data_IF_383337251421
#
_entry.id   IF_383337251421
#
_cell.length_a   1.000
_cell.length_b   1.000
_cell.length_c   1.000
_cell.angle_alpha   90.00
_cell.angle_beta   90.00
_cell.angle_gamma   90.00
#
_symmetry.space_group_name_H-M   'P 1'
#
loop_
_entity.id
_entity.type
_entity.pdbx_description
1 polymer ?
#
# COMPACT_ATOMS: atom_id res chain seq x y z
N UNK A 1 34.34 -17.05 -19.89
CA UNK A 1 33.81 -15.32 -20.62
C UNK A 1 32.78 -15.42 -21.27
N UNK A 2 30.96 -15.19 -21.04
CA UNK A 2 30.80 -15.44 -21.73
C UNK A 2 30.34 -14.23 -23.17
N UNK A 3 30.19 -14.53 -24.59
CA UNK A 3 30.13 -13.33 -25.46
C UNK A 3 28.90 -13.01 -25.73
N UNK A 4 28.30 -12.06 -25.40
CA UNK A 4 27.16 -11.50 -24.84
C UNK A 4 27.05 -10.17 -26.60
N UNK A 5 27.67 -10.51 -27.25
CA UNK A 5 27.19 -9.72 -28.85
C UNK A 5 26.40 -10.66 -29.61
N UNK A 6 24.87 -10.66 -29.63
CA UNK A 6 24.03 -11.03 -30.10
C UNK A 6 23.58 -9.69 -31.66
N UNK A 7 23.65 -10.39 -32.85
CA UNK A 7 22.79 -9.13 -34.00
C UNK A 7 22.04 -9.08 -33.77
N UNK A 8 21.95 -7.91 -34.37
CA UNK A 8 20.36 -6.88 -34.39
C UNK A 8 19.41 -7.80 -35.12
N UNK A 9 18.13 -8.61 -34.15
CA UNK A 9 17.08 -8.93 -34.70
C UNK A 9 15.99 -8.65 -33.35
N UNK A 10 14.78 -8.82 -33.66
CA UNK A 10 13.86 -8.54 -32.62
C UNK A 10 14.28 -9.03 -31.37
N UNK A 11 14.42 -8.20 -30.74
CA UNK A 11 15.49 -7.98 -30.00
C UNK A 11 14.75 -8.43 -28.28
N UNK A 12 14.28 -9.93 -28.24
CA UNK A 12 13.95 -10.76 -27.19
C UNK A 12 15.12 -11.59 -26.49
N UNK A 13 16.09 -10.43 -25.94
CA UNK A 13 16.86 -11.33 -25.26
C UNK A 13 16.58 -12.39 -24.09
N UNK A 14 16.47 -13.40 -24.12
CA UNK A 14 16.25 -14.20 -23.18
C UNK A 14 17.49 -14.59 -22.05
N UNK A 15 17.34 -13.78 -21.02
CA UNK A 15 18.20 -13.78 -19.93
C UNK A 15 18.06 -15.15 -19.59
N UNK A 16 18.94 -16.28 -19.17
CA UNK A 16 18.76 -17.58 -18.37
C UNK A 16 18.39 -17.03 -16.86
N UNK A 17 17.54 -18.04 -16.63
CA UNK A 17 17.38 -17.69 -15.18
C UNK A 17 18.65 -18.21 -14.14
N UNK A 18 18.65 -17.48 -13.18
CA UNK A 18 20.07 -18.07 -12.34
C UNK A 18 19.63 -19.12 -11.20
N UNK A 19 19.78 -20.11 -11.18
CA UNK A 19 19.99 -21.02 -10.48
C UNK A 19 18.61 -21.09 -9.33
N UNK A 20 19.45 -20.21 -8.52
CA UNK A 20 19.44 -19.46 -7.34
C UNK A 20 18.38 -18.81 -6.93
N UNK A 21 17.53 -17.97 -7.95
CA UNK A 21 16.75 -17.61 -7.99
C UNK A 21 15.41 -18.32 -8.30
N UNK A 22 15.72 -19.40 -9.01
CA UNK A 22 14.89 -20.36 -9.11
C UNK A 22 14.37 -21.35 -8.04
N UNK A 23 15.79 -21.72 -7.26
CA UNK A 23 15.38 -22.80 -6.30
C UNK A 23 14.08 -21.80 -5.09
N UNK A 24 14.45 -20.41 -4.81
CA UNK A 24 13.68 -19.76 -4.46
C UNK A 24 12.16 -19.34 -4.46
N UNK A 25 11.82 -19.07 -5.32
CA UNK A 25 10.29 -18.95 -5.79
C UNK A 25 9.83 -20.95 -5.75
N UNK A 26 10.65 -22.50 -6.42
CA UNK A 26 10.36 -23.51 -5.88
C UNK A 26 9.79 -23.48 -4.79
N UNK A 27 10.73 -23.29 -3.71
CA UNK A 27 10.29 -23.46 -2.27
C UNK A 27 9.20 -22.49 -1.48
N UNK A 28 8.83 -21.32 -1.98
CA UNK A 28 7.92 -20.71 -1.82
C UNK A 28 6.68 -20.91 -2.47
N UNK A 29 6.36 -21.58 -3.37
CA UNK A 29 5.63 -21.71 -4.18
C UNK A 29 5.20 -23.36 -3.75
N UNK A 30 5.45 -24.29 -2.92
CA UNK A 30 5.15 -25.23 -1.86
C UNK A 30 3.97 -25.02 -1.04
N UNK A 31 3.88 -24.46 -0.42
CA UNK A 31 3.26 -23.34 0.60
C UNK A 31 2.02 -21.97 0.12
N UNK A 32 1.80 -22.30 -0.89
CA UNK A 32 0.81 -20.77 -1.08
C UNK A 32 -0.69 -20.59 0.01
N UNK A 33 -0.96 -21.11 0.46
CA UNK A 33 -1.98 -20.96 1.58
C UNK A 33 -1.26 -20.29 2.59
N UNK A 34 -0.28 -21.27 3.44
CA UNK A 34 0.72 -20.45 4.55
C UNK A 34 1.71 -19.58 4.76
N UNK A 35 1.62 -18.41 3.34
CA UNK A 35 2.82 -17.65 3.39
C UNK A 35 2.00 -16.11 4.05
N UNK A 36 3.46 -15.91 4.92
CA UNK A 36 3.13 -15.18 5.93
C UNK A 36 3.42 -14.02 4.99
N UNK A 37 2.42 -12.44 5.56
CA UNK A 37 2.70 -11.38 5.03
C UNK A 37 4.40 -11.18 5.30
N UNK A 38 4.84 -10.08 4.30
CA UNK A 38 6.24 -9.56 3.72
C UNK A 38 7.05 -9.40 5.65
N UNK A 39 7.64 -9.76 6.30
CA UNK A 39 8.46 -9.70 7.48
C UNK A 39 8.67 -7.81 7.44
N UNK A 40 8.64 -7.98 8.65
CA UNK A 40 8.10 -5.72 8.77
C UNK A 40 9.97 -5.86 8.51
N UNK A 41 10.86 -6.40 8.67
CA UNK A 41 12.28 -6.34 9.04
C UNK A 41 12.78 -5.81 7.29
N UNK A 42 12.14 -6.58 6.41
CA UNK A 42 12.60 -6.18 4.93
C UNK A 42 11.81 -4.98 4.34
N UNK A 43 10.66 -4.39 4.89
CA UNK A 43 10.26 -3.35 4.46
C UNK A 43 10.88 -1.88 5.25
N UNK A 44 11.77 -2.34 6.44
CA UNK A 44 12.74 -1.01 6.77
C UNK A 44 14.38 -0.90 5.94
N UNK A 45 14.22 -1.90 4.71
CA UNK A 45 15.36 -1.53 4.36
C UNK A 45 15.15 -0.45 3.14
N UNK A 46 13.95 -0.79 2.71
CA UNK A 46 13.65 0.11 1.71
C UNK A 46 12.55 1.50 2.07
N UNK A 47 13.43 1.74 3.40
CA UNK A 47 12.23 2.68 3.58
C UNK A 47 12.89 4.19 3.01
N UNK A 48 11.56 4.77 2.64
CA UNK A 48 11.96 6.33 1.60
C UNK A 48 11.24 7.25 2.87
N UNK A 49 11.86 8.00 2.85
CA UNK A 49 11.23 9.78 4.05
C UNK A 49 9.99 9.93 3.69
N UNK A 50 9.27 9.63 4.45
CA UNK A 50 7.60 9.97 3.81
C UNK A 50 7.32 11.16 3.91
N UNK A 51 8.00 12.50 4.00
CA UNK A 51 7.19 13.86 4.08
C UNK A 51 6.45 14.24 2.94
N UNK A 52 4.88 14.17 3.07
CA UNK A 52 4.34 14.51 1.63
C UNK A 52 3.91 13.13 1.41
N UNK A 53 4.28 11.95 1.55
CA UNK A 53 4.21 10.33 0.76
C UNK A 53 3.34 9.77 2.15
N UNK A 54 3.43 10.02 3.15
CA UNK A 54 2.88 9.16 4.33
C UNK A 54 1.65 8.14 4.12
N UNK A 55 0.86 8.46 3.05
CA UNK A 55 -0.67 7.93 2.57
C UNK A 55 0.28 6.37 1.90
N UNK A 56 0.90 6.79 1.48
CA UNK A 56 0.90 5.36 0.67
C UNK A 56 2.15 4.14 0.87
N UNK A 57 1.97 4.74 2.05
CA UNK A 57 3.33 3.40 3.14
C UNK A 57 2.03 2.74 4.27
N UNK A 58 0.55 3.38 4.15
CA UNK A 58 -0.04 3.40 4.95
C UNK A 58 -0.65 2.05 4.75
N UNK A 59 -1.51 1.11 4.92
CA UNK A 59 -2.56 0.28 4.74
C UNK A 59 -3.41 1.26 3.94
N UNK A 60 -4.50 0.88 2.89
CA UNK A 60 -5.53 1.96 2.61
C UNK A 60 -6.95 1.58 3.61
N UNK A 61 -7.04 2.50 4.77
CA UNK A 61 -7.93 2.10 5.48
C UNK A 61 -9.29 2.26 5.20
N UNK A 62 -10.08 1.62 4.91
CA UNK A 62 -11.44 1.64 4.89
C UNK A 62 -12.18 2.99 5.50
N UNK A 63 -12.27 3.98 4.44
CA UNK A 63 -12.89 5.23 5.36
C UNK A 63 -14.18 5.78 3.94
N UNK A 64 -15.29 5.09 4.23
CA UNK A 64 -16.42 5.59 3.67
C UNK A 64 -18.17 5.32 4.39
N UNK A 65 -18.96 5.44 3.94
CA UNK A 65 -20.29 5.06 4.33
C UNK A 65 -20.46 3.69 4.08
N UNK A 66 -19.59 3.53 2.98
CA UNK A 66 -19.74 1.72 2.83
C UNK A 66 -19.50 1.02 3.63
N UNK A 67 -18.42 1.40 4.46
CA UNK A 67 -17.56 0.33 5.76
C UNK A 67 -19.18 0.87 6.98
N UNK A 68 -19.49 1.79 7.03
CA UNK A 68 -20.23 2.13 7.78
C UNK A 68 -21.56 0.82 7.95
N UNK A 69 -22.14 0.91 6.67
CA UNK A 69 -22.99 0.06 5.80
C UNK A 69 -22.51 -1.49 6.21
N UNK A 70 -21.14 -1.93 6.22
CA UNK A 70 -20.85 -3.18 6.04
C UNK A 70 -20.75 -3.50 7.71
N UNK A 71 -20.28 -2.37 8.73
CA UNK A 71 -20.40 -2.71 10.08
C UNK A 71 -21.97 -3.05 10.58
N UNK A 72 -22.77 -2.12 10.06
CA UNK A 72 -23.95 -2.44 10.41
C UNK A 72 -24.61 -3.62 9.94
N UNK A 73 -24.24 -3.79 9.08
CA UNK A 73 -24.77 -5.52 8.56
C UNK A 73 -24.41 -6.39 9.40
N UNK A 74 -22.89 -6.80 9.43
CA UNK A 74 -22.58 -7.28 10.28
C UNK A 74 -23.21 -7.77 11.15
N UNK A 75 -23.39 -6.60 12.29
CA UNK A 75 -24.42 -6.34 13.18
C UNK A 75 -25.72 -6.90 13.41
N UNK A 76 -26.17 -6.65 11.97
CA UNK A 76 -27.51 -7.26 12.10
C UNK A 76 -27.34 -9.17 11.95
N UNK A 77 -26.34 -9.32 11.00
CA UNK A 77 -25.98 -10.74 10.27
C UNK A 77 -25.80 -11.70 11.28
N UNK A 78 -24.75 -11.23 12.62
CA UNK A 78 -24.54 -12.06 13.37
C UNK A 78 -25.70 -12.71 14.49
N UNK A 79 -27.03 -12.17 13.99
CA UNK A 79 -28.27 -12.44 14.46
C UNK A 79 -28.71 -14.17 13.96
N UNK A 80 -28.10 -14.21 12.62
CA UNK A 80 -28.64 -15.26 11.63
C UNK A 80 -26.94 -15.93 11.02
N UNK A 81 -26.92 -17.08 11.67
CA UNK A 81 -25.65 -17.75 11.53
C UNK A 81 -25.37 -18.28 10.08
N UNK A 82 -25.35 -17.65 9.16
CA UNK A 82 -25.37 -17.86 7.77
C UNK A 82 -23.26 -17.90 7.34
N UNK A 83 -22.90 -19.41 7.14
CA UNK A 83 -21.65 -19.83 6.31
C UNK A 83 -20.89 -18.65 5.92
N UNK A 84 -21.75 -17.60 4.93
CA UNK A 84 -21.19 -16.95 3.85
C UNK A 84 -20.15 -15.38 4.40
N UNK A 85 -19.84 -15.46 5.54
CA UNK A 85 -18.70 -14.32 6.29
C UNK A 85 -17.51 -15.01 6.04
N UNK A 86 -16.78 -16.29 5.83
CA UNK A 86 -15.80 -16.81 6.07
C UNK A 86 -14.93 -16.70 4.26
N UNK A 87 -15.41 -16.85 3.59
CA UNK A 87 -14.50 -16.80 2.30
C UNK A 87 -14.78 -14.67 1.46
N UNK A 88 -15.00 -13.89 2.27
CA UNK A 88 -15.29 -12.93 1.80
C UNK A 88 -13.79 -12.23 2.95
N UNK A 89 -13.82 -12.45 4.38
CA UNK A 89 -12.91 -12.20 4.94
C UNK A 89 -11.71 -13.24 4.80
N UNK A 90 -11.31 -14.07 3.45
CA UNK A 90 -10.29 -14.93 3.30
C UNK A 90 -9.86 -13.83 2.32
N UNK A 91 -10.74 -13.38 1.49
CA UNK A 91 -10.55 -12.52 0.18
C UNK A 91 -9.99 -11.44 0.38
N UNK A 92 -10.84 -10.54 1.14
CA UNK A 92 -10.22 -9.44 1.99
C UNK A 92 -8.40 -9.25 2.12
N UNK A 93 -8.21 -10.57 2.90
CA UNK A 93 -7.19 -10.64 3.27
C UNK A 93 -6.18 -10.73 2.25
N UNK A 94 -6.54 -11.78 1.14
CA UNK A 94 -5.54 -11.61 0.09
C UNK A 94 -5.41 -10.66 -0.27
N UNK A 95 -6.69 -10.04 -0.60
CA UNK A 95 -6.32 -8.38 -1.18
C UNK A 95 -5.22 -7.66 -0.44
N UNK A 96 -5.14 -7.58 0.86
CA UNK A 96 -4.49 -6.81 1.87
C UNK A 96 -2.93 -7.57 1.70
N UNK A 97 -2.76 -8.87 0.97
CA UNK A 97 -1.50 -9.39 1.15
C UNK A 97 -1.13 -9.00 -0.28
N UNK A 98 -1.78 -9.09 -1.48
CA UNK A 98 -1.34 -8.08 -2.65
C UNK A 98 -0.83 -6.92 -2.55
N UNK A 99 -1.99 -6.36 -2.03
CA UNK A 99 -1.67 -4.61 -1.50
C UNK A 99 -0.30 -4.38 -0.88
N UNK A 100 0.19 -5.37 -0.15
CA UNK A 100 1.55 -5.08 0.59
C UNK A 100 2.81 -5.73 -0.25
N UNK A 101 2.67 -7.08 -0.91
CA UNK A 101 3.97 -7.59 -2.16
C UNK A 101 3.86 -6.44 -3.11
N UNK A 102 2.75 -5.51 -3.55
CA UNK A 102 3.11 -4.32 -4.47
C UNK A 102 3.59 -3.03 -3.92
N UNK A 103 3.57 -2.70 -2.59
CA UNK A 103 3.98 -1.81 -1.98
C UNK A 103 5.29 -2.42 -2.21
N UNK A 104 6.15 -3.27 -1.37
CA UNK A 104 7.30 -3.70 -1.58
C UNK A 104 7.90 -2.98 -2.36
N UNK A 105 7.26 -4.53 -3.19
CA UNK A 105 8.11 -4.13 -4.76
C UNK A 105 7.99 -2.64 -4.92
N UNK A 106 7.18 -1.95 -4.74
CA UNK A 106 7.22 -0.35 -5.60
C UNK A 106 8.24 0.21 -4.70
N UNK A 107 8.33 0.14 -3.56
CA UNK A 107 9.28 0.53 -3.06
C UNK A 107 10.81 0.22 -3.34
N UNK A 108 11.08 -1.13 -3.16
CA UNK A 108 12.24 -1.72 -3.80
C UNK A 108 12.67 -1.46 -5.15
N UNK A 109 11.89 -1.06 -6.45
CA UNK A 109 11.83 -0.47 -7.57
C UNK A 109 12.24 1.28 -7.66
N UNK A 110 11.37 1.89 -6.68
CA UNK A 110 12.02 2.45 -6.36
C UNK A 110 13.28 3.51 -6.18
N UNK A 111 13.90 2.38 -4.91
CA UNK A 111 15.64 2.48 -4.76
C UNK A 111 15.86 2.26 -5.99
N UNK A 112 15.84 0.98 -7.07
CA UNK A 112 16.27 0.59 -7.91
C UNK A 112 16.42 1.45 -9.01
N UNK A 113 15.42 2.21 -9.48
CA UNK A 113 15.34 3.75 -10.15
C UNK A 113 16.82 4.85 -9.61
N UNK A 114 16.77 5.35 -8.10
CA UNK A 114 17.62 6.06 -8.06
C UNK A 114 18.67 5.45 -8.66
N UNK A 115 19.62 4.31 -7.60
CA UNK A 115 20.20 4.21 -8.38
C UNK A 115 20.74 4.04 -9.51
N UNK A 116 19.95 3.46 -10.53
CA UNK A 116 19.95 3.14 -12.01
C UNK A 116 20.62 4.53 -12.28
N UNK A 117 19.92 5.80 -11.76
CA UNK A 117 19.60 6.95 -12.81
C UNK A 117 21.15 7.59 -11.51
N UNK A 118 21.67 7.24 -11.24
CA UNK A 118 23.11 7.76 -10.40
C UNK A 118 24.21 6.78 -11.08
N UNK A 119 24.08 5.57 -11.37
CA UNK A 119 25.36 5.14 -12.60
C UNK A 119 25.03 5.58 -13.85
N UNK A 120 24.37 5.63 -14.52
CA UNK A 120 23.69 6.27 -15.62
C UNK A 120 24.75 7.60 -16.06
N UNK A 121 24.27 8.37 -15.04
CA UNK A 121 25.13 9.63 -14.83
C UNK A 121 26.60 9.59 -14.18
N UNK A 122 27.02 8.51 -13.66
CA UNK A 122 28.44 8.41 -13.39
C UNK A 122 29.54 7.79 -14.71
N UNK A 123 28.43 7.14 -15.38
CA UNK A 123 28.79 6.49 -16.48
C UNK A 123 29.33 7.92 -18.17
N UNK A 124 28.30 8.96 -17.69
CA UNK A 124 28.16 9.89 -18.78
C UNK A 124 29.82 10.88 -18.20
N UNK A 125 29.39 11.15 -16.55
CA UNK A 125 30.74 11.86 -15.71
C UNK A 125 32.21 11.45 -16.24
N UNK A 126 32.21 9.67 -16.53
CA UNK A 126 33.31 8.80 -16.69
C UNK A 126 33.64 9.21 -18.44
N UNK A 127 32.89 9.89 -19.08
CA UNK A 127 32.82 9.88 -20.61
C UNK A 127 33.57 11.35 -20.66
N UNK A 128 34.03 12.13 -19.91
CA UNK A 128 35.05 13.66 -19.63
C UNK A 128 35.96 12.99 -19.48
N UNK A 129 36.42 12.29 -19.24
CA UNK A 129 37.51 11.65 -19.15
C UNK A 129 38.48 10.99 -20.15
N UNK A 130 37.84 10.84 -21.59
CA UNK A 130 38.09 10.00 -22.43
C UNK A 130 39.38 10.63 -23.26
N UNK A 131 39.18 11.64 -23.74
CA UNK A 131 40.51 12.79 -24.16
C UNK A 131 41.40 13.19 -23.25
N UNK A 132 41.33 12.80 -21.85
CA UNK A 132 42.49 12.90 -21.40
C UNK A 132 43.39 11.67 -21.51
N UNK A 133 43.29 10.62 -21.61
CA UNK A 133 43.74 9.23 -21.87
C UNK A 133 45.00 9.20 -23.31
N UNK A 134 45.88 8.52 -23.18
CA UNK A 134 46.67 8.21 -24.51
C UNK A 134 46.31 7.83 -25.51
N UNK A 135 46.17 8.16 -26.86
CA UNK A 135 45.91 7.81 -27.77
C UNK A 135 45.47 6.80 -28.12
N UNK A 136 46.17 5.50 -27.77
CA UNK A 136 46.19 3.91 -28.04
C UNK A 136 45.52 3.67 -27.27
N UNK A 137 44.65 4.15 -26.51
CA UNK A 137 43.53 3.37 -24.96
C UNK A 137 41.91 4.52 -25.06
N UNK A 138 42.06 5.10 -26.38
CA UNK A 138 40.85 5.90 -26.52
C UNK A 138 39.87 5.01 -27.06
N UNK A 139 40.13 4.61 -27.52
CA UNK A 139 38.87 3.46 -28.71
C UNK A 139 38.54 2.50 -27.54
N UNK A 140 39.01 1.54 -26.67
CA UNK A 140 39.19 0.84 -25.89
C UNK A 140 38.32 1.04 -24.87
N UNK A 141 38.58 2.50 -23.76
CA UNK A 141 38.18 3.13 -23.33
C UNK A 141 36.29 3.89 -23.82
N UNK A 142 36.15 4.16 -24.77
CA UNK A 142 35.16 4.66 -25.67
C UNK A 142 34.23 3.44 -25.45
N UNK A 143 34.69 2.48 -26.34
CA UNK A 143 33.40 0.75 -26.33
C UNK A 143 33.08 0.62 -24.57
N UNK A 144 34.02 0.74 -23.41
CA UNK A 144 33.33 0.36 -22.55
C UNK A 144 32.12 1.45 -21.60
N UNK A 145 32.85 3.00 -22.31
CA UNK A 145 31.51 4.26 -21.83
C UNK A 145 30.53 3.57 -22.27
N UNK A 146 30.34 3.27 -23.75
CA UNK A 146 28.70 3.29 -24.53
C UNK A 146 28.16 1.81 -23.93
N UNK A 147 29.30 0.52 -23.70
CA UNK A 147 28.66 -0.40 -22.90
C UNK A 147 28.33 -0.10 -21.69
N UNK A 148 28.92 0.78 -20.75
CA UNK A 148 28.08 0.60 -19.23
C UNK A 148 27.09 1.46 -19.15
N UNK A 149 27.10 3.04 -20.35
CA UNK A 149 25.54 3.45 -20.28
C UNK A 149 24.18 2.54 -21.15
N UNK A 150 25.01 1.83 -22.06
CA UNK A 150 23.88 0.72 -22.55
C UNK A 150 23.38 -0.01 -21.09
N UNK A 151 23.95 -0.29 -20.43
CA UNK A 151 23.75 -1.40 -19.49
C UNK A 151 22.99 -0.53 -18.54
N UNK A 152 23.75 0.47 -17.96
CA UNK A 152 23.03 1.81 -16.94
C UNK A 152 21.52 1.88 -17.72
N UNK A 153 21.75 2.10 -18.80
CA UNK A 153 20.10 2.46 -19.47
C UNK A 153 18.74 1.58 -19.10
N UNK A 154 19.54 0.19 -19.93
CA UNK A 154 18.93 -0.89 -19.53
C UNK A 154 18.19 -1.78 -18.69
N UNK A 155 19.22 -0.96 -17.20
CA UNK A 155 19.19 -1.10 -16.12
C UNK A 155 17.66 -0.35 -15.30
N UNK A 156 17.70 0.67 -15.97
CA UNK A 156 16.43 1.70 -15.20
C UNK A 156 15.53 1.18 -15.83
N UNK A 157 15.49 1.19 -17.36
CA UNK A 157 13.83 0.65 -17.91
C UNK A 157 13.54 -0.12 -17.45
N UNK A 158 14.63 -1.80 -17.15
CA UNK A 158 13.78 -2.84 -15.80
C UNK A 158 13.14 -2.23 -14.98
N UNK A 159 13.77 -0.93 -14.37
CA UNK A 159 13.08 -0.76 -12.97
C UNK A 159 12.38 0.05 -13.34
N UNK A 160 11.80 0.64 -14.09
CA UNK A 160 10.50 1.67 -14.46
C UNK A 160 9.69 0.60 -14.78
N UNK A 161 9.70 -0.54 -15.58
CA UNK A 161 8.58 -1.49 -15.63
C UNK A 161 8.36 -2.22 -14.47
N UNK A 162 9.50 -2.39 -13.21
CA UNK A 162 8.97 -3.47 -12.21
C UNK A 162 8.26 -2.07 -11.42
N UNK A 163 8.37 -0.70 -11.39
CA UNK A 163 7.31 0.47 -11.13
C UNK A 163 5.71 0.21 -11.41
N UNK A 164 6.22 0.32 -12.68
CA UNK A 164 4.73 -0.27 -13.58
C UNK A 164 4.04 -1.64 -13.01
N UNK A 165 4.71 -2.70 -12.65
CA UNK A 165 3.99 -4.22 -12.68
C UNK A 165 3.75 -3.99 -10.77
N UNK A 166 5.07 -3.48 -10.03
CA UNK A 166 4.45 -3.15 -8.81
C UNK A 166 2.93 -2.17 -8.68
N UNK A 167 3.08 -0.88 -8.91
CA UNK A 167 1.63 -0.48 -9.34
C UNK A 167 0.30 -1.10 -9.51
N UNK A 168 0.47 -2.19 -10.49
CA UNK A 168 -0.91 -2.92 -11.34
C UNK A 168 -1.05 -3.92 -10.04
N UNK A 169 0.00 -4.38 -9.43
CA UNK A 169 -0.10 -5.07 -7.97
C UNK A 169 -0.72 -4.52 -6.82
N UNK A 170 -0.73 -3.17 -6.55
CA UNK A 170 -1.22 -2.62 -5.81
C UNK A 170 -2.61 -2.29 -6.32
N UNK A 171 -2.86 -2.11 -7.69
CA UNK A 171 -4.37 -1.86 -8.09
C UNK A 171 -5.26 -2.92 -8.14
N UNK A 172 -4.90 -4.57 -8.30
CA UNK A 172 -5.40 -5.71 -7.95
C UNK A 172 -6.05 -5.52 -6.28
N UNK A 173 -5.04 -5.45 -5.71
CA UNK A 173 -4.98 -5.52 -4.34
C UNK A 173 -6.23 -4.58 -4.16
N UNK A 174 -6.45 -3.40 -4.30
CA UNK A 174 -7.22 -2.76 -4.17
C UNK A 174 -8.48 -3.13 -4.68
N UNK A 175 -8.37 -3.46 -5.95
CA UNK A 175 -9.95 -3.99 -6.51
C UNK A 175 -10.41 -4.98 -5.73
N UNK A 176 -9.54 -5.79 -5.28
CA UNK A 176 -10.22 -7.24 -4.43
C UNK A 176 -10.92 -6.65 -3.02
N UNK A 177 -10.01 -5.99 -2.70
CA UNK A 177 -10.77 -4.84 -1.27
C UNK A 177 -12.23 -4.77 -1.18
N UNK A 178 -12.29 -4.06 -2.59
CA UNK A 178 -13.20 -2.99 -2.70
C UNK A 178 -14.30 -4.20 -3.38
N UNK A 179 -14.17 -5.16 -4.26
CA UNK A 179 -15.41 -6.07 -4.30
C UNK A 179 -15.63 -6.67 -3.67
N UNK A 180 -14.75 -7.33 -2.65
CA UNK A 180 -15.42 -7.67 -1.25
C UNK A 180 -16.39 -6.92 -0.44
N UNK A 181 -15.68 -6.06 -0.19
CA UNK A 181 -16.37 -4.86 0.46
C UNK A 181 -17.79 -4.75 -0.11
N UNK A 182 -18.06 -4.08 -1.38
CA UNK A 182 -19.42 -3.75 -2.07
C UNK A 182 -20.16 -5.23 -2.22
N UNK A 183 -19.78 -6.14 -2.25
CA UNK A 183 -20.48 -7.51 -2.12
C UNK A 183 -21.21 -7.93 -0.71
N UNK A 184 -20.67 -6.94 0.44
CA UNK A 184 -21.23 -7.56 2.03
C UNK A 184 -22.10 -6.42 2.38
N UNK A 185 -21.57 -5.30 1.48
CA UNK A 185 -22.28 -3.73 1.54
C UNK A 185 -23.90 -3.81 1.40
N UNK A 186 -24.53 -4.94 0.49
CA UNK A 186 -25.87 -5.51 -0.24
C UNK A 186 -26.09 -4.22 -1.06
N UNK A 187 -25.68 -2.93 -1.76
CA UNK A 187 -25.81 -2.32 -2.62
C UNK A 187 -26.68 -2.92 -3.61
N UNK A 188 -27.09 -2.53 -4.39
CA UNK A 188 -27.24 -2.77 -5.80
C UNK A 188 -26.33 -2.92 -6.66
N UNK A 189 -26.59 -4.22 -7.63
CA UNK A 189 -25.79 -4.16 -8.72
C UNK A 189 -24.77 -2.59 -9.49
N UNK A 190 -25.75 -2.00 -9.64
CA UNK A 190 -25.63 -0.83 -10.65
C UNK A 190 -24.66 0.33 -10.38
N UNK A 191 -25.15 0.41 -8.82
CA UNK A 191 -24.21 1.67 -7.32
C UNK A 191 -22.80 0.27 -7.24
N UNK A 192 -22.57 -1.04 -6.98
CA UNK A 192 -21.72 -1.28 -7.24
C UNK A 192 -20.70 -1.37 -8.38
N UNK A 193 -21.35 -1.24 -9.70
CA UNK A 193 -20.52 -1.30 -10.79
C UNK A 193 -19.85 0.34 -10.81
N UNK A 194 -20.44 1.05 -10.66
CA UNK A 194 -20.12 2.62 -10.50
C UNK A 194 -19.37 2.46 -9.24
N UNK A 195 -19.12 2.75 -8.14
CA UNK A 195 -17.66 1.99 -7.53
C UNK A 195 -16.85 1.98 -8.03
N UNK A 196 -17.00 0.64 -8.23
CA UNK A 196 -15.55 -0.16 -8.61
C UNK A 196 -15.06 0.27 -9.88
N UNK A 197 -15.52 1.55 -10.76
CA UNK A 197 -15.48 2.09 -11.74
C UNK A 197 -14.10 3.59 -11.18
N UNK A 198 -14.60 3.66 -9.93
CA UNK A 198 -13.86 4.70 -9.23
C UNK A 198 -12.64 4.35 -9.17
N UNK A 199 -11.79 6.17 -9.47
CA UNK A 199 -9.96 5.67 -9.43
C UNK A 199 -9.68 6.08 -7.88
N UNK A 200 -8.88 5.13 -7.78
CA UNK A 200 -8.14 5.25 -6.46
C UNK A 200 -7.22 5.99 -6.33
N UNK A 201 -7.22 6.83 -4.75
CA UNK A 201 -6.60 8.04 -5.01
C UNK A 201 -5.33 8.29 -3.85
N UNK A 202 -4.69 6.66 -3.51
CA UNK A 202 -4.51 6.38 -2.79
C UNK A 202 -4.16 6.77 -0.82
N UNK A 203 -5.10 7.73 -0.62
CA UNK A 203 -5.79 8.08 0.90
C UNK A 203 -6.54 6.77 1.23
N UNK A 204 -7.00 6.40 0.07
CA UNK A 204 -7.86 5.46 1.23
C UNK A 204 -8.69 4.51 0.40
N UNK A 205 -9.91 3.36 0.51
CA UNK A 205 -10.02 2.46 -0.74
C UNK A 205 -11.16 3.19 -0.95
N UNK A 206 -11.71 4.18 -0.72
CA UNK A 206 -12.90 4.66 -1.49
C UNK A 206 -12.50 5.82 -1.64
N UNK A 207 -12.48 6.86 -3.33
CA UNK A 207 -11.97 8.49 -3.40
C UNK A 207 -13.33 9.06 -2.39
N UNK A 208 -12.92 10.39 -1.84
CA UNK A 208 -13.06 11.21 -1.19
C UNK A 208 -14.84 11.61 -1.96
N UNK A 209 -14.74 11.64 -3.59
CA UNK A 209 -15.94 12.20 -3.65
C UNK A 209 -17.38 11.00 -3.79
N UNK A 210 -16.67 9.95 -3.12
CA UNK A 210 -17.44 8.47 -2.99
C UNK A 210 -19.06 8.85 -2.55
N UNK A 211 -18.93 9.40 -1.62
CA UNK A 211 -20.46 9.95 0.09
C UNK A 211 -20.70 10.52 -1.12
N UNK A 212 -20.32 11.78 -1.77
CA UNK A 212 -21.14 12.73 -2.99
C UNK A 212 -21.68 12.13 -4.27
N UNK A 213 -20.88 11.35 -4.88
CA UNK A 213 -21.99 10.07 -6.04
C UNK A 213 -22.74 9.25 -5.11
N UNK A 214 -22.19 8.53 -4.29
CA UNK A 214 -23.93 8.21 -3.56
C UNK A 214 -24.65 8.97 -3.62
N UNK A 215 -24.48 10.02 -3.18
CA UNK A 215 -25.84 10.73 -2.68
C UNK A 215 -26.52 11.33 -4.13
N UNK A 216 -25.59 11.07 -5.15
CA UNK A 216 -26.11 11.83 -6.29
C UNK A 216 -26.93 10.90 -7.37
N UNK A 217 -27.08 9.61 -6.66
CA UNK A 217 -27.32 8.53 -7.72
C UNK A 217 -29.01 8.56 -7.08
N UNK A 218 -29.89 8.60 -8.21
CA UNK A 218 -31.17 9.00 -8.44
C UNK A 218 -31.92 7.95 -6.98
N UNK A 219 -31.62 6.70 -6.83
CA UNK A 219 -31.83 5.65 -6.23
C UNK A 219 -31.44 5.56 -4.67
N UNK A 220 -30.33 6.48 -4.61
CA UNK A 220 -29.50 7.47 -3.46
C UNK A 220 -30.26 7.14 -1.83
N UNK A 221 -31.69 7.70 -2.18
CA UNK A 221 -32.47 7.64 -0.95
C UNK A 221 -33.23 6.29 -0.61
N UNK A 222 -33.45 5.47 -1.36
CA UNK A 222 -33.63 3.87 -1.18
C UNK A 222 -33.20 3.29 -0.75
N UNK A 223 -31.89 3.43 -1.60
CA UNK A 223 -30.68 2.28 -0.68
C UNK A 223 -30.13 2.94 0.82
N UNK A 224 -30.15 4.40 0.61
CA UNK A 224 -29.63 4.77 1.86
C UNK A 224 -30.64 4.27 3.13
N UNK A 225 -32.05 4.13 2.69
CA UNK A 225 -32.85 3.52 3.44
C UNK A 225 -33.09 1.98 3.78
N UNK A 226 -32.40 1.53 2.84
CA UNK A 226 -31.99 -0.04 3.02
C UNK A 226 -31.47 -0.82 3.56
N UNK A 227 -30.08 -0.07 3.77
CA UNK A 227 -29.26 0.01 4.36
C UNK A 227 -29.02 0.21 5.93
N UNK A 228 -30.25 0.84 6.24
CA UNK A 228 -30.56 1.95 7.42
C UNK A 228 -29.49 3.07 8.17
N UNK A 229 -29.12 3.56 7.42
CA UNK A 229 -28.09 4.57 7.49
C UNK A 229 -29.26 5.61 7.01
N UNK A 230 -30.46 5.67 6.91
CA UNK A 230 -31.36 7.03 7.06
C UNK A 230 -31.26 7.42 9.02
N UNK A 231 -30.67 8.61 8.79
CA UNK A 231 -30.63 9.33 9.65
C UNK A 231 -32.25 9.48 9.73
N UNK A 232 -32.90 9.10 10.77
CA UNK A 232 -34.49 9.56 10.47
C UNK A 232 -34.49 10.89 10.69
N UNK A 233 -34.73 11.48 9.46
CA UNK A 233 -35.72 13.00 10.02
C UNK A 233 -35.95 13.31 11.55
N UNK A 234 -34.64 13.73 12.39
CA UNK A 234 -35.59 13.83 13.92
C UNK A 234 -36.60 14.51 13.49
N UNK A 235 -37.75 13.29 14.29
CA UNK A 235 -39.17 13.57 13.75
C UNK A 235 -39.24 14.67 15.15
N UNK A 236 -39.51 15.77 13.88
CA UNK A 236 -39.57 17.28 14.94
C UNK A 236 -40.64 16.85 16.03
N UNK A 237 -40.24 16.22 17.23
CA UNK A 237 -41.91 16.19 18.19
C UNK A 237 -42.24 17.67 18.09
N UNK A 238 -43.92 17.49 17.80
CA UNK A 238 -44.67 18.96 17.68
C UNK A 238 -44.24 19.52 18.53
N UNK A 239 -43.95 21.46 18.18
CA UNK A 239 -43.66 21.60 19.58
C UNK A 239 -44.58 22.23 20.17
N UNK A 240 -44.24 21.35 21.51
CA UNK A 240 -45.13 21.35 22.86
C UNK A 240 -44.77 22.86 23.26
N UNK A 241 -45.51 23.89 23.37
CA UNK A 241 -45.04 25.17 23.56
C UNK A 241 -44.77 24.93 25.31
N UNK A 242 -43.44 24.83 25.88
CA UNK A 242 -43.31 25.26 27.39
C UNK A 242 -44.10 26.03 28.16
N UNK A 243 -45.02 26.02 28.87
CA UNK A 243 -45.39 26.99 29.86
C UNK A 243 -43.93 27.83 30.22
N UNK A 244 -43.89 29.04 30.43
CA UNK A 244 -42.90 30.03 30.89
C UNK A 244 -42.59 29.53 32.72
N UNK A 245 -41.76 28.71 32.58
CA UNK A 245 -41.02 28.36 33.79
C UNK A 245 -40.89 29.94 34.51
N UNK A 246 -40.94 29.69 35.78
CA UNK A 246 -40.86 30.58 36.23
C UNK A 246 -38.86 30.82 37.05
N UNK A 247 -38.29 31.67 36.21
CA UNK A 247 -36.92 31.71 37.02
C UNK A 247 -36.96 32.07 38.65
N UNK A 248 -36.55 30.90 39.09
CA UNK A 248 -35.70 30.81 40.31
C UNK A 248 -34.58 31.36 40.42
N UNK A 249 -33.80 32.87 40.46
CA UNK A 249 -32.56 33.25 40.08
C UNK A 249 -31.84 31.97 41.44
N UNK A 250 -31.02 31.13 40.80
CA UNK A 250 -30.15 30.69 41.98
C UNK A 250 -28.91 31.78 41.56
N UNK A 251 -28.14 31.97 42.29
CA UNK A 251 -27.08 32.73 42.05
C UNK A 251 -25.82 31.76 41.78
N UNK A 252 -25.41 32.19 40.90
CA UNK A 252 -23.86 31.28 40.00
C UNK A 252 -22.57 31.30 40.79
N UNK A 253 -22.18 30.50 41.49
CA UNK A 253 -20.75 30.87 41.56
C UNK A 253 -19.98 30.94 40.77
N UNK A 254 -18.65 31.81 41.02
CA UNK A 254 -17.63 32.07 40.64
C UNK A 254 -16.70 31.35 39.67
N UNK A 255 -16.66 31.79 38.71
CA UNK A 255 -15.36 31.34 37.39
C UNK A 255 -14.12 30.98 37.92
N UNK A 256 -13.75 29.57 37.71
CA UNK A 256 -12.40 29.41 38.00
C UNK A 256 -11.72 29.76 36.28
N UNK A 257 -10.53 29.87 36.60
CA UNK A 257 -9.68 30.59 35.52
C UNK A 257 -9.23 28.85 34.41
N UNK A 258 -8.89 28.91 33.44
CA UNK A 258 -8.61 28.11 32.39
C UNK A 258 -7.26 27.14 32.37
N UNK A 259 -7.20 26.05 32.95
CA UNK A 259 -6.14 25.20 32.87
C UNK A 259 -6.07 24.74 31.91
N UNK A 260 -5.15 25.38 30.60
CA UNK A 260 -4.67 24.94 29.17
C UNK A 260 -4.21 23.73 29.60
N UNK A 261 -4.71 22.48 29.05
CA UNK A 261 -4.60 20.91 28.81
C UNK A 261 -3.54 21.42 27.49
N UNK A 262 -2.48 21.29 27.55
CA UNK A 262 -1.90 20.65 26.31
C UNK A 262 -1.54 19.66 25.42
N UNK A 263 -2.41 19.01 25.02
CA UNK A 263 -2.56 17.78 24.05
C UNK A 263 -1.23 17.48 23.65
N UNK A 264 -0.54 16.81 24.50
CA UNK A 264 0.72 16.14 23.73
C UNK A 264 0.65 15.04 22.98
N UNK A 265 0.66 15.18 21.70
CA UNK A 265 0.78 13.90 20.35
C UNK A 265 2.05 12.83 20.94
N UNK A 266 1.56 11.99 22.19
CA UNK A 266 2.86 10.79 22.25
C UNK A 266 2.27 9.68 21.50
N UNK A 267 2.81 9.31 20.25
CA UNK A 267 2.99 7.78 19.80
C UNK A 267 3.37 7.22 20.90
N UNK A 268 3.16 6.43 21.46
CA UNK A 268 3.93 5.71 22.58
C UNK A 268 4.77 4.80 21.48
N UNK A 269 5.76 4.59 21.67
CA UNK A 269 7.00 3.81 20.56
C UNK A 269 7.14 3.05 22.08
N UNK A 270 6.72 1.39 22.17
CA UNK A 270 6.92 0.97 22.91
C UNK A 270 8.05 0.34 22.50
N UNK A 271 9.34 0.87 23.68
CA UNK A 271 10.55 0.61 23.46
C UNK A 271 10.24 -1.39 24.54
N UNK A 272 10.86 -2.35 23.68
CA UNK A 272 11.17 -3.53 24.02
C UNK A 272 12.78 -3.62 24.56
N UNK A 273 12.74 -3.76 25.56
CA UNK A 273 14.21 -3.80 26.28
C UNK A 273 15.13 -4.83 25.62
N UNK A 274 16.61 -4.74 25.27
CA UNK A 274 17.72 -5.58 25.12
C UNK A 274 17.68 -6.85 26.06
N UNK A 275 18.09 -8.23 25.29
CA UNK A 275 18.07 -9.06 26.03
C UNK A 275 19.31 -9.99 25.06
N UNK A 276 19.66 -10.93 25.33
CA UNK A 276 20.71 -11.72 25.11
C UNK A 276 21.43 -11.66 24.14
N UNK A 277 23.33 -11.21 24.52
CA UNK A 277 24.28 -11.81 23.85
C UNK A 277 23.82 -13.27 24.03
N UNK A 278 23.92 -14.12 23.18
CA UNK A 278 24.48 -14.74 23.00
C UNK A 278 26.05 -15.49 22.25
N UNK A 279 27.05 -15.61 22.75
CA UNK A 279 28.38 -15.90 22.37
C UNK A 279 28.45 -17.15 21.74
N UNK A 280 29.02 -17.49 20.80
CA UNK A 280 29.44 -18.52 20.39
C UNK A 280 30.92 -19.24 21.23
N UNK A 281 30.39 -20.37 21.29
CA UNK A 281 31.89 -21.40 21.74
C UNK A 281 32.68 -21.60 20.44
N UNK A 282 33.82 -21.75 20.37
CA UNK A 282 34.60 -22.28 19.14
C UNK A 282 34.83 -24.17 19.82
N UNK A 283 34.06 -24.42 18.97
CA UNK A 283 34.08 -26.21 18.72
C UNK A 283 35.15 -26.35 18.08
N UNK A 284 36.20 -26.96 18.70
CA UNK A 284 37.16 -27.88 18.15
C UNK A 284 36.99 -29.27 17.72
N UNK A 285 36.68 -29.70 16.85
CA UNK A 285 36.77 -31.25 16.16
C UNK A 285 37.79 -30.80 14.84
N UNK A 286 38.63 -32.14 15.45
CA UNK A 286 39.89 -32.57 14.42
C UNK A 286 39.17 -33.88 13.37
N UNK A 287 40.00 -34.16 12.19
CA UNK A 287 39.73 -35.73 11.47
C UNK A 287 38.84 -35.59 10.36
N UNK A 288 38.97 -35.21 9.27
CA UNK A 288 40.05 -36.48 8.87
C UNK A 288 40.20 -35.54 7.27
#
# INVERSE_FOLDING_TARGET
>A
MVDILAPEGPSRVALPLIKTIQSNFNTKWQSLASMTPTARGVERKYFAPSKGYEFRFCHPTPCSLVVSAVSERERHSQRASAPKAKEAKCLDLFGRKVYSSGDLQLRIANQQVILNKHNFNSWMAVSKFKDRLPQDSRSGFAALIEEGKAVAKASLQVSLDSVDSAARTIASGVVMRLSVLLQESGLPPEVQNTLQDLTFEGSGLFFKQTDSRLHGLKDSRATLKSLGMHTLATQRKPFTPQPPLQRQYQPRPRQEPYHRRGINNRCTRNNVPNQGQNKPQPGNKQGF
#
